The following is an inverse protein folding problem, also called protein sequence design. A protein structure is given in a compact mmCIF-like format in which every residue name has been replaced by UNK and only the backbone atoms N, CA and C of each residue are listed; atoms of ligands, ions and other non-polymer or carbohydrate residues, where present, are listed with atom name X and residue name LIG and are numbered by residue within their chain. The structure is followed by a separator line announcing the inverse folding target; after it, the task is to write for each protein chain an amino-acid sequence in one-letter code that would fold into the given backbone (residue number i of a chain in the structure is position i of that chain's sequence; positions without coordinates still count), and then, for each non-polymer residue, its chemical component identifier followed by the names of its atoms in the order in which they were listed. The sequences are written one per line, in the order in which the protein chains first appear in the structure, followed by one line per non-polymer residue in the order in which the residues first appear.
data_IF_124780953393
#
_entry.id   IF_124780953393
#
_cell.length_a   1.000
_cell.length_b   1.000
_cell.length_c   1.000
_cell.angle_alpha   90.00
_cell.angle_beta   90.00
_cell.angle_gamma   90.00
#
_symmetry.space_group_name_H-M   'P 1'
#
loop_
_entity.id
_entity.type
_entity.pdbx_description
1 polymer ?
#
# COMPACT_ATOMS: atom_id res chain seq x y z
N UNK A 1 -35.00 -4.71 3.28
CA UNK A 1 -33.40 -4.29 3.66
C UNK A 1 -32.75 -4.04 2.93
N UNK A 2 -32.27 -2.64 2.66
CA UNK A 2 -31.73 -2.06 1.42
C UNK A 2 -30.31 -1.89 1.29
N UNK A 3 -29.40 -2.87 0.60
CA UNK A 3 -28.11 -2.85 0.38
C UNK A 3 -27.33 -1.50 -0.26
N UNK A 4 -26.43 -1.00 0.59
CA UNK A 4 -26.11 0.28 0.04
C UNK A 4 -25.00 -0.20 -0.91
N UNK A 5 -24.63 0.39 -2.63
CA UNK A 5 -23.67 0.03 -3.52
C UNK A 5 -22.82 1.00 -2.85
N UNK A 6 -21.31 0.42 -2.66
CA UNK A 6 -19.93 1.18 -2.90
C UNK A 6 -19.12 1.09 -1.72
N UNK A 7 -18.91 0.65 -0.44
CA UNK A 7 -17.81 0.50 0.00
C UNK A 7 -16.96 -0.93 0.07
N UNK A 8 -15.69 -0.73 -0.61
CA UNK A 8 -14.70 -1.72 -0.86
C UNK A 8 -14.78 -2.29 0.64
N UNK A 9 -15.22 -3.83 0.86
CA UNK A 9 -15.15 -4.30 2.39
C UNK A 9 -13.77 -4.58 3.16
N UNK A 10 -12.32 -3.70 3.11
CA UNK A 10 -11.37 -3.95 3.60
C UNK A 10 -11.18 -2.90 4.72
N UNK A 11 -12.11 -1.77 5.30
CA UNK A 11 -11.30 -1.20 6.47
C UNK A 11 -12.41 -1.85 7.81
N UNK A 12 -12.08 -2.90 8.26
CA UNK A 12 -12.17 -3.14 9.75
C UNK A 12 -10.97 -2.12 10.51
N UNK A 13 -11.44 -1.58 11.30
CA UNK A 13 -10.46 -0.62 11.81
C UNK A 13 -9.35 -1.11 13.45
N UNK A 14 -9.99 -2.49 13.43
CA UNK A 14 -9.17 -3.21 14.89
C UNK A 14 -8.09 -4.22 14.24
N UNK A 15 -8.27 -4.80 12.75
CA UNK A 15 -7.15 -5.80 12.29
C UNK A 15 -5.77 -4.91 11.97
N UNK A 16 -4.61 -5.65 12.17
CA UNK A 16 -3.45 -5.31 11.34
C UNK A 16 -3.41 -5.62 9.87
N UNK A 17 -3.35 -4.57 9.22
CA UNK A 17 -2.93 -4.12 7.83
C UNK A 17 -1.81 -4.34 7.13
N UNK A 18 -1.15 -5.49 6.30
CA UNK A 18 0.11 -5.59 5.60
C UNK A 18 0.02 -4.96 4.08
N UNK A 19 0.88 -3.73 3.98
CA UNK A 19 0.68 -3.28 2.98
C UNK A 19 2.27 -3.58 2.37
N UNK A 20 2.69 -4.07 1.29
CA UNK A 20 3.95 -4.42 0.68
C UNK A 20 4.21 -3.68 -0.51
N UNK A 21 5.17 -2.89 -0.63
CA UNK A 21 5.63 -2.11 -1.40
C UNK A 21 6.93 -2.64 -1.97
N UNK A 22 7.09 -2.92 -3.43
CA UNK A 22 8.25 -3.17 -4.16
C UNK A 22 9.01 -2.15 -5.53
N UNK A 23 9.80 -1.90 -5.74
CA UNK A 23 10.32 -1.11 -6.86
C UNK A 23 11.07 -1.22 -7.60
N UNK A 24 10.94 -1.35 -9.01
CA UNK A 24 12.38 -1.33 -9.94
C UNK A 24 12.40 -0.06 -10.62
N UNK A 25 13.46 -0.26 -11.98
CA UNK A 25 13.62 0.05 -12.79
C UNK A 25 12.59 1.32 -13.62
N UNK A 26 11.32 0.70 -13.69
CA UNK A 26 10.20 0.76 -14.61
C UNK A 26 9.18 0.78 -13.87
N UNK A 27 8.37 0.60 -12.74
CA UNK A 27 7.57 0.53 -11.24
C UNK A 27 7.61 0.73 -10.17
N UNK A 28 6.97 1.19 -9.37
CA UNK A 28 6.65 0.70 -8.09
C UNK A 28 5.48 0.46 -7.94
N UNK A 29 5.28 -0.79 -7.35
CA UNK A 29 4.06 -1.97 -7.01
C UNK A 29 3.80 -1.94 -5.86
N UNK A 30 2.82 -1.33 -5.10
CA UNK A 30 1.99 -2.01 -4.12
C UNK A 30 0.79 -2.64 -3.96
N UNK A 31 1.21 -3.80 -3.11
CA UNK A 31 0.80 -4.06 -2.85
C UNK A 31 -0.42 -4.69 -1.61
N UNK A 32 -1.68 -4.63 -1.57
CA UNK A 32 -2.84 -4.22 -0.59
C UNK A 32 -3.16 -6.11 0.37
N UNK A 33 -3.64 -5.82 1.48
CA UNK A 33 -3.81 -7.40 1.95
C UNK A 33 -5.27 -8.27 1.49
N UNK A 34 -5.75 -7.66 0.66
CA UNK A 34 -6.89 -8.35 0.04
C UNK A 34 -5.99 -9.17 -1.67
N UNK A 35 -4.78 -8.62 -1.62
CA UNK A 35 -4.68 -9.08 -3.04
C UNK A 35 -4.36 -7.96 -4.11
N UNK A 36 -5.42 -7.30 -3.95
CA UNK A 36 -5.56 -5.38 -4.83
C UNK A 36 -4.16 -5.13 -5.46
N UNK A 37 -3.44 -4.97 -6.33
CA UNK A 37 -2.39 -4.33 -6.10
C UNK A 37 -2.18 -3.18 -7.47
N UNK A 38 -1.46 -2.61 -7.14
CA UNK A 38 -1.32 -0.69 -7.94
C UNK A 38 -0.05 -0.94 -8.26
N UNK A 39 -0.13 -0.52 -9.52
CA UNK A 39 1.47 -0.17 -9.79
C UNK A 39 1.49 1.56 -10.89
N UNK A 40 2.78 2.05 -10.49
CA UNK A 40 2.76 3.12 -10.72
C UNK A 40 4.32 3.49 -11.57
N UNK A 41 4.52 3.68 -12.40
CA UNK A 41 5.51 3.96 -13.32
C UNK A 41 6.73 4.81 -12.37
N UNK A 42 7.70 4.34 -12.93
CA UNK A 42 8.96 5.10 -12.41
C UNK A 42 9.53 6.28 -13.16
N UNK A 43 8.74 7.65 -12.58
CA UNK A 43 8.63 8.58 -13.96
C UNK A 43 9.81 9.44 -13.79
N UNK A 44 10.86 9.24 -12.49
CA UNK A 44 11.95 9.56 -12.22
C UNK A 44 13.00 9.28 -12.65
N UNK A 45 13.00 8.13 -13.00
CA UNK A 45 13.76 7.28 -13.53
C UNK A 45 14.92 6.81 -12.40
N UNK A 46 14.95 7.04 -11.38
CA UNK A 46 14.98 6.44 -10.13
C UNK A 46 16.09 5.17 -9.69
N UNK A 47 16.92 4.93 -9.74
CA UNK A 47 17.23 3.61 -9.08
C UNK A 47 17.71 3.12 -7.51
N UNK A 48 17.47 3.85 -6.60
CA UNK A 48 16.79 3.54 -5.18
C UNK A 48 16.14 4.54 -4.52
N UNK A 49 15.39 3.95 -3.60
CA UNK A 49 14.61 4.62 -2.75
C UNK A 49 15.07 5.02 -1.61
N UNK A 50 15.62 6.46 -1.43
CA UNK A 50 16.33 6.49 -0.66
C UNK A 50 15.97 6.81 1.51
N UNK A 51 13.95 7.38 0.99
CA UNK A 51 13.38 7.86 2.19
C UNK A 51 11.93 6.93 1.97
N UNK A 52 11.87 7.03 2.72
CA UNK A 52 9.70 6.30 2.83
C UNK A 52 9.55 7.05 4.39
N UNK A 53 8.12 7.53 3.85
CA UNK A 53 7.53 8.17 4.93
C UNK A 53 6.09 7.67 4.63
N UNK A 54 4.78 7.64 5.96
CA UNK A 54 3.96 7.23 5.95
C UNK A 54 3.38 8.47 7.28
N UNK A 55 2.59 9.11 6.45
CA UNK A 55 1.63 9.86 6.80
C UNK A 55 0.32 9.90 6.83
N UNK A 56 -0.24 10.03 8.21
CA UNK A 56 -2.13 9.76 8.37
C UNK A 56 -2.43 9.25 9.89
N UNK A 57 -3.82 8.85 9.76
CA UNK A 57 -4.19 8.54 10.96
C UNK A 57 -4.47 7.00 10.91
N UNK A 58 -3.02 6.38 11.01
CA UNK A 58 -2.63 5.09 11.53
C UNK A 58 -0.94 4.60 12.44
N UNK A 59 -0.91 3.83 12.81
CA UNK A 59 -0.04 3.32 13.79
C UNK A 59 0.64 2.08 13.42
N UNK A 60 2.24 2.71 12.56
CA UNK A 60 2.93 1.24 12.15
C UNK A 60 3.33 0.53 12.74
N UNK A 61 3.00 -0.48 13.10
CA UNK A 61 3.40 -2.04 13.69
C UNK A 61 4.45 -2.58 13.99
N UNK A 62 4.86 -2.69 12.77
CA UNK A 62 6.02 -3.44 12.27
C UNK A 62 6.79 -2.87 10.48
N UNK A 63 8.04 -2.41 10.50
CA UNK A 63 8.49 -2.47 8.90
C UNK A 63 9.30 -2.88 8.74
N UNK A 64 9.81 -3.98 7.77
CA UNK A 64 10.70 -4.91 7.36
C UNK A 64 10.77 -4.86 5.89
N UNK A 65 12.45 -5.06 5.53
CA UNK A 65 12.60 -5.04 4.16
C UNK A 65 13.59 -6.21 4.09
N UNK A 66 12.99 -6.81 2.82
CA UNK A 66 13.50 -7.92 2.43
C UNK A 66 14.62 -7.88 1.49
#
# INVERSE_FOLDING_TARGET
MTAEPGLHPTHCPSLPRQVCISFDQADLTVKLPDGHTFKFPNRLNLEAINYLAADGDFKIKCMAFD
#
